data_IF_607133013474
#
_entry.id   IF_607133013474
#
_cell.length_a   1.000
_cell.length_b   1.000
_cell.length_c   1.000
_cell.angle_alpha   90.00
_cell.angle_beta   90.00
_cell.angle_gamma   90.00
#
_symmetry.space_group_name_H-M   'P 1'
#
loop_
_entity.id
_entity.type
_entity.pdbx_description
1 polymer ?
#
# COMPACT_ATOMS: atom_id res chain seq x y z
N UNK A 1 13.91 27.35 -0.01
CA UNK A 1 13.85 26.08 -0.76
C UNK A 1 12.80 25.40 -1.06
N UNK A 2 12.06 25.58 -2.11
CA UNK A 2 10.91 24.66 -1.93
C UNK A 2 11.18 23.79 -3.06
N UNK A 3 10.15 22.71 -1.89
CA UNK A 3 10.95 21.14 -2.32
C UNK A 3 9.63 20.90 -3.67
N UNK A 4 10.27 21.11 -4.98
CA UNK A 4 9.68 20.25 -6.13
C UNK A 4 9.57 18.79 -5.82
N UNK A 5 8.77 18.08 -5.31
CA UNK A 5 8.27 16.69 -5.04
C UNK A 5 6.70 16.36 -4.91
N UNK A 6 6.25 16.19 -6.41
CA UNK A 6 5.32 15.29 -6.64
C UNK A 6 4.73 15.64 -7.96
N UNK A 7 5.13 15.16 -9.06
CA UNK A 7 4.85 15.58 -10.31
C UNK A 7 3.52 15.69 -10.42
N UNK A 8 2.69 17.13 -10.88
CA UNK A 8 1.33 17.01 -10.56
C UNK A 8 1.08 15.29 -11.77
N UNK A 9 -0.03 14.89 -11.00
CA UNK A 9 -0.79 13.50 -11.88
C UNK A 9 -0.99 14.03 -12.51
N UNK A 10 -0.70 13.98 -14.00
CA UNK A 10 -1.33 13.72 -15.23
C UNK A 10 -2.23 12.77 -15.01
N UNK A 11 -3.06 12.86 -15.29
CA UNK A 11 -4.71 11.86 -15.58
C UNK A 11 -4.23 11.12 -16.63
N UNK A 12 -3.14 10.50 -16.64
CA UNK A 12 -3.02 9.68 -18.57
C UNK A 12 -3.76 8.53 -17.59
N UNK A 13 -4.72 7.94 -18.58
CA UNK A 13 -4.84 6.34 -18.88
C UNK A 13 -3.72 5.37 -18.39
N UNK A 14 -4.31 4.55 -17.19
CA UNK A 14 -3.07 3.95 -16.40
C UNK A 14 -2.20 2.92 -18.11
N UNK A 15 -2.90 2.58 -18.87
CA UNK A 15 -2.16 2.22 -19.90
C UNK A 15 -1.27 2.95 -20.37
N UNK A 16 -1.10 4.27 -20.48
CA UNK A 16 -0.21 5.03 -21.23
C UNK A 16 1.37 5.33 -20.50
N UNK A 17 0.96 5.44 -18.93
CA UNK A 17 1.64 5.08 -17.87
C UNK A 17 2.78 4.38 -17.78
N UNK A 18 1.94 3.00 -18.09
CA UNK A 18 2.64 1.67 -18.12
C UNK A 18 2.94 1.23 -19.89
N UNK A 19 2.76 1.92 -20.77
CA UNK A 19 3.49 1.60 -22.31
C UNK A 19 4.73 2.48 -21.78
N UNK A 20 4.91 3.90 -21.19
CA UNK A 20 5.75 4.82 -20.85
C UNK A 20 7.03 4.36 -20.40
N UNK A 21 6.95 3.63 -18.82
CA UNK A 21 7.55 2.61 -18.37
C UNK A 21 7.91 1.37 -18.71
N UNK A 22 7.33 0.63 -20.28
CA UNK A 22 7.94 -0.17 -20.45
C UNK A 22 9.14 0.35 -22.04
N UNK A 23 8.73 1.38 -22.07
CA UNK A 23 9.64 2.11 -23.16
C UNK A 23 11.36 2.33 -22.22
N UNK A 24 10.81 3.03 -21.43
CA UNK A 24 12.31 3.72 -20.71
C UNK A 24 12.70 2.21 -20.17
N UNK A 25 12.55 1.15 -19.37
CA UNK A 25 13.24 0.27 -18.68
C UNK A 25 13.32 -1.16 -19.51
N UNK A 26 12.50 -0.91 -20.32
CA UNK A 26 12.42 -2.65 -21.00
C UNK A 26 11.96 -3.62 -20.79
N UNK A 27 11.00 -3.63 -19.16
CA UNK A 27 10.64 -4.37 -18.43
C UNK A 27 8.68 -4.41 -18.87
N UNK A 28 8.08 -5.22 -19.06
CA UNK A 28 6.83 -5.05 -19.47
C UNK A 28 5.81 -5.15 -17.77
N UNK A 29 5.25 -4.34 -17.65
CA UNK A 29 4.41 -4.64 -16.06
C UNK A 29 2.96 -4.66 -16.62
N UNK A 30 2.17 -5.67 -16.27
CA UNK A 30 0.74 -5.65 -16.20
C UNK A 30 0.23 -4.85 -15.22
N UNK A 31 -1.20 -4.46 -15.36
CA UNK A 31 -2.43 -3.31 -15.02
C UNK A 31 -2.54 -4.80 -13.43
N UNK A 32 -2.84 -6.02 -14.04
CA UNK A 32 -3.64 -6.98 -13.13
C UNK A 32 -1.92 -7.49 -11.87
N UNK A 33 -0.58 -7.57 -12.62
CA UNK A 33 0.31 -7.38 -11.61
C UNK A 33 0.57 -6.09 -10.48
N UNK A 34 -0.46 -4.90 -10.97
CA UNK A 34 0.20 -3.75 -9.98
C UNK A 34 -1.30 -3.71 -9.50
N UNK A 35 -2.26 -4.57 -9.49
CA UNK A 35 -3.49 -4.47 -8.96
C UNK A 35 -3.03 -5.67 -7.32
N UNK A 36 -2.07 -6.43 -7.80
CA UNK A 36 -1.96 -7.31 -6.64
C UNK A 36 -0.63 -6.50 -5.50
N UNK A 37 -0.11 -5.20 -5.90
CA UNK A 37 0.89 -4.61 -4.86
C UNK A 37 -0.31 -3.76 -3.48
N UNK A 38 -1.38 -3.48 -3.76
CA UNK A 38 -2.24 -2.83 -2.51
C UNK A 38 -3.01 -4.60 -2.04
N UNK A 39 -2.84 -5.32 -2.57
CA UNK A 39 -3.26 -6.30 -1.32
C UNK A 39 -2.21 -6.99 -0.93
N UNK A 40 -1.22 -7.27 -1.23
CA UNK A 40 0.04 -7.40 -0.59
C UNK A 40 0.64 -6.43 0.96
N UNK A 41 0.46 -5.03 0.22
CA UNK A 41 0.66 -4.62 0.91
C UNK A 41 -0.19 -4.48 2.37
N UNK A 42 -1.55 -4.84 2.56
CA UNK A 42 -3.09 -4.76 3.06
C UNK A 42 -3.14 -5.86 3.73
N UNK A 43 -2.39 -6.90 3.42
CA UNK A 43 -1.88 -8.27 4.33
C UNK A 43 -0.54 -8.38 4.49
N UNK A 44 0.40 -7.32 4.47
CA UNK A 44 1.37 -7.19 5.03
C UNK A 44 1.37 -5.93 6.68
N UNK A 45 0.13 -5.22 6.36
CA UNK A 45 0.02 -4.29 7.16
C UNK A 45 -0.68 -4.94 8.05
N UNK A 46 -2.02 -5.74 8.07
CA UNK A 46 -2.32 -6.86 8.93
C UNK A 46 -1.73 -7.78 9.73
N UNK A 47 -0.37 -8.27 9.20
CA UNK A 47 0.34 -9.01 9.64
C UNK A 47 1.38 -8.35 10.58
N UNK A 48 1.14 -7.23 10.28
CA UNK A 48 2.45 -6.80 11.38
C UNK A 48 1.55 -5.97 12.87
N UNK A 49 0.22 -5.83 12.10
CA UNK A 49 -0.39 -5.73 13.90
C UNK A 49 -1.06 -6.75 14.14
N UNK A 50 -1.31 -7.38 14.02
CA UNK A 50 -1.27 -9.04 14.92
C UNK A 50 -0.18 -9.33 14.95
N UNK A 51 0.59 -9.36 14.48
CA UNK A 51 2.19 -9.37 14.68
C UNK A 51 2.86 -8.85 16.02
N UNK A 52 2.35 -7.51 16.19
CA UNK A 52 2.52 -6.63 17.24
C UNK A 52 1.52 -7.20 18.67
N UNK A 53 -0.02 -7.11 18.36
CA UNK A 53 -0.81 -7.52 19.63
C UNK A 53 -0.35 -9.41 20.19
N UNK A 54 -0.22 -10.23 19.26
CA UNK A 54 0.60 -11.17 19.82
C UNK A 54 2.11 -11.24 20.99
N UNK A 55 2.59 -9.71 20.79
CA UNK A 55 3.40 -9.70 22.14
C UNK A 55 3.10 -9.16 23.33
N UNK A 56 3.72 -9.67 24.19
CA UNK A 56 3.77 -8.90 25.84
C UNK A 56 3.25 -7.71 25.49
N UNK A 57 2.28 -7.09 25.97
CA UNK A 57 1.90 -5.58 26.24
C UNK A 57 1.87 -5.10 27.61
N UNK A 58 2.01 -4.31 27.98
CA UNK A 58 1.88 -2.58 28.81
C UNK A 58 0.62 -2.42 28.93
N UNK A 59 0.41 -2.34 29.63
CA UNK A 59 -1.23 -1.42 29.43
C UNK A 59 -1.24 -0.53 28.59
N UNK A 60 -2.70 -0.64 27.88
CA UNK A 60 -2.83 0.62 26.98
C UNK A 60 -1.73 0.57 25.93
N UNK A 61 -0.82 -0.52 25.45
CA UNK A 61 0.02 -0.79 24.11
C UNK A 61 -0.75 -1.42 23.13
N UNK A 62 -1.66 -1.66 22.99
CA UNK A 62 -2.61 -2.32 22.20
C UNK A 62 -3.70 -1.53 21.22
N UNK A 63 -4.04 -0.31 22.02
CA UNK A 63 -5.47 0.60 21.72
C UNK A 63 -4.88 0.94 20.12
N UNK A 64 -3.71 1.20 19.43
CA UNK A 64 -3.52 1.98 18.39
C UNK A 64 -2.77 0.67 17.46
N UNK A 65 -2.81 -0.37 17.58
CA UNK A 65 -2.88 -1.93 16.95
C UNK A 65 -3.98 -2.46 16.52
N UNK A 66 -4.90 -2.39 17.43
CA UNK A 66 -6.73 -2.69 17.29
C UNK A 66 -7.07 -2.11 16.20
N UNK A 67 -7.33 -0.57 16.57
CA UNK A 67 -7.70 0.50 15.73
C UNK A 67 -7.21 0.40 14.64
N UNK A 68 -5.96 0.04 13.93
CA UNK A 68 -5.94 0.13 12.58
C UNK A 68 -6.18 -1.43 12.02
N UNK A 69 -6.05 -2.21 12.84
CA UNK A 69 -6.65 -3.56 12.42
C UNK A 69 -8.16 -3.89 12.35
N UNK A 70 -8.82 -3.19 12.87
CA UNK A 70 -10.11 -2.84 12.88
C UNK A 70 -10.99 -2.32 11.69
N UNK A 71 -9.99 -0.74 11.35
CA UNK A 71 -10.39 -0.29 10.30
C UNK A 71 -9.77 -1.03 9.02
N UNK A 72 -8.59 -1.61 8.61
CA UNK A 72 -8.71 -2.88 7.74
C UNK A 72 -9.67 -3.84 7.58
N UNK A 73 -10.27 -4.38 8.18
CA UNK A 73 -11.38 -5.26 7.81
C UNK A 73 -12.57 -4.87 7.81
N UNK A 74 -12.68 -3.94 8.68
CA UNK A 74 -14.16 -3.26 7.88
C UNK A 74 -14.15 -2.56 6.60
N UNK A 75 -12.80 -2.43 5.91
CA UNK A 75 -12.84 -2.06 3.90
C UNK A 75 -12.88 -3.23 3.54
N UNK A 76 -12.70 -4.32 4.21
CA UNK A 76 -12.29 -5.82 3.17
C UNK A 76 -13.97 -6.27 2.96
N UNK A 77 -15.33 -5.87 3.32
CA UNK A 77 -16.36 -6.28 3.44
C UNK A 77 -17.24 -5.44 2.30
#
# INVERSE_FOLDING_TARGET
MPARVLGEDETGDGGDVLARYTGVTGRAVTAAGLALCPLWWRLADIAAFAGGLRRPHGPGGDAAALTCLAGYLESGR
#
